data_IF_193425636941
#
_entry.id   IF_193425636941
#
_cell.length_a   1.000
_cell.length_b   1.000
_cell.length_c   1.000
_cell.angle_alpha   90.00
_cell.angle_beta   90.00
_cell.angle_gamma   90.00
#
_symmetry.space_group_name_H-M   'P 1'
#
loop_
_entity.id
_entity.type
_entity.pdbx_description
1 polymer ?
#
# COMPACT_ATOMS: atom_id res chain seq x y z
N UNK A 1 21.72 30.76 9.65
CA UNK A 1 21.42 29.97 10.51
C UNK A 1 20.74 28.40 9.65
N UNK A 2 22.01 27.65 10.11
CA UNK A 2 21.98 25.87 9.73
C UNK A 2 21.54 25.11 10.65
N UNK A 3 20.22 24.73 10.10
CA UNK A 3 19.17 23.87 10.58
C UNK A 3 19.87 22.27 10.04
N UNK A 4 20.76 21.82 11.21
CA UNK A 4 21.27 20.98 11.13
C UNK A 4 20.20 19.68 11.47
N UNK A 5 19.65 19.31 10.38
CA UNK A 5 18.88 17.80 10.51
C UNK A 5 19.60 16.79 10.40
N UNK A 6 19.85 16.46 11.97
CA UNK A 6 20.52 14.70 12.38
C UNK A 6 19.26 13.92 11.78
N UNK A 7 19.96 13.11 10.68
CA UNK A 7 19.12 11.92 9.87
C UNK A 7 18.02 11.52 10.19
N UNK A 8 17.18 11.92 9.16
CA UNK A 8 15.84 12.00 8.21
C UNK A 8 16.73 11.15 7.17
N UNK A 9 16.90 10.11 7.40
CA UNK A 9 16.88 9.21 6.10
C UNK A 9 15.58 9.39 5.30
N UNK A 10 15.45 10.04 4.11
CA UNK A 10 14.37 10.17 3.50
C UNK A 10 14.03 9.11 3.03
N UNK A 11 12.50 8.93 3.82
CA UNK A 11 11.93 7.15 3.51
C UNK A 11 11.71 7.12 2.13
N UNK A 12 11.90 6.31 1.75
CA UNK A 12 11.81 5.42 0.21
C UNK A 12 10.44 6.05 -0.47
N UNK A 13 10.50 6.52 -1.89
CA UNK A 13 8.53 6.92 -2.03
C UNK A 13 7.78 5.95 -1.83
N UNK A 14 7.96 4.00 -2.17
CA UNK A 14 7.45 3.77 -1.39
C UNK A 14 6.51 3.79 0.01
N UNK A 15 7.93 3.55 1.03
CA UNK A 15 7.43 3.82 2.59
C UNK A 15 6.58 4.84 2.63
N UNK A 16 7.26 6.73 2.14
CA UNK A 16 6.31 7.57 2.22
C UNK A 16 4.19 7.27 1.13
N UNK A 17 4.24 6.35 0.14
CA UNK A 17 3.26 6.20 -0.02
C UNK A 17 2.36 5.47 0.91
N UNK A 18 3.18 4.18 1.49
CA UNK A 18 2.47 3.60 2.67
C UNK A 18 1.44 4.33 3.70
N UNK A 19 2.86 5.36 4.03
CA UNK A 19 2.36 6.20 5.46
C UNK A 19 1.25 6.94 5.26
N UNK A 20 1.22 7.73 4.05
CA UNK A 20 0.30 7.99 3.50
C UNK A 20 -1.09 7.43 3.25
N UNK A 21 -1.12 6.56 2.55
CA UNK A 21 -2.14 5.84 2.57
C UNK A 21 -2.90 5.20 3.94
N UNK A 22 -2.14 4.88 4.98
CA UNK A 22 -2.27 4.94 6.20
C UNK A 22 -3.06 6.26 7.26
N UNK A 23 -2.41 6.97 6.94
CA UNK A 23 -3.12 8.00 7.58
C UNK A 23 -4.43 8.90 6.69
N UNK A 24 -4.16 8.52 5.41
CA UNK A 24 -5.49 9.12 4.51
C UNK A 24 -6.55 7.81 5.01
N UNK A 25 -6.78 6.37 5.06
CA UNK A 25 -7.55 5.51 5.07
C UNK A 25 -7.80 5.77 6.88
N UNK A 26 -6.84 5.90 7.86
CA UNK A 26 -7.41 5.84 9.39
C UNK A 26 -8.38 7.60 9.64
N UNK A 27 -8.01 8.61 8.53
CA UNK A 27 -8.47 9.52 8.82
C UNK A 27 -9.59 9.33 8.49
N UNK A 28 -10.14 8.59 7.36
CA UNK A 28 -11.86 8.58 6.57
C UNK A 28 -12.23 7.48 7.74
N UNK A 29 -11.51 6.49 8.44
CA UNK A 29 -11.99 5.48 9.71
C UNK A 29 -12.47 6.24 10.68
N UNK A 30 -11.91 6.93 11.29
CA UNK A 30 -12.19 7.81 12.89
C UNK A 30 -13.15 9.13 12.04
N UNK A 31 -13.33 8.94 10.65
CA UNK A 31 -14.21 10.14 10.48
C UNK A 31 -15.88 9.70 10.08
N UNK A 32 -16.12 8.15 10.40
CA UNK A 32 -17.10 7.26 10.33
C UNK A 32 -17.48 7.15 8.97
N UNK A 33 -16.19 7.93 7.63
CA UNK A 33 -16.67 7.28 6.41
C UNK A 33 -16.67 5.64 6.13
N UNK A 34 -17.34 5.20 5.32
CA UNK A 34 -17.55 4.44 4.46
C UNK A 34 -15.89 4.02 3.54
N UNK A 35 -15.27 2.97 4.38
CA UNK A 35 -14.46 2.21 3.38
C UNK A 35 -14.71 1.93 2.40
N UNK A 36 -13.33 1.59 1.42
CA UNK A 36 -13.69 0.36 0.10
C UNK A 36 -13.39 -1.06 0.99
N UNK A 37 -13.56 -1.97 -0.36
CA UNK A 37 -13.36 -3.31 0.37
C UNK A 37 -11.55 -3.58 0.87
N UNK A 38 -10.99 -3.19 0.31
CA UNK A 38 -9.43 -2.79 0.52
C UNK A 38 -8.69 -1.62 0.55
N UNK A 39 -9.26 -1.23 2.12
CA UNK A 39 -9.28 0.77 1.51
C UNK A 39 -7.35 1.16 1.63
N UNK A 40 -6.44 0.21 2.26
CA UNK A 40 -5.52 0.60 2.84
C UNK A 40 -4.33 0.63 1.29
N UNK A 41 -4.76 -1.05 0.78
CA UNK A 41 -3.96 -1.46 -0.56
C UNK A 41 -4.75 -0.14 -2.10
N UNK A 42 -6.03 0.04 -1.78
CA UNK A 42 -6.12 1.49 -2.78
C UNK A 42 -5.75 2.41 -2.55
N UNK A 43 -5.56 2.99 -1.53
CA UNK A 43 -4.68 3.73 -0.77
C UNK A 43 -3.34 4.24 -0.79
N UNK A 44 -2.70 2.79 -0.94
CA UNK A 44 -1.05 2.60 -1.36
C UNK A 44 -0.98 3.50 -2.67
N UNK A 45 -1.47 2.28 -3.68
CA UNK A 45 -1.49 2.71 -4.94
C UNK A 45 -1.46 3.79 -5.50
N UNK A 46 -2.95 4.54 -5.65
CA UNK A 46 -3.17 5.78 -4.93
C UNK A 46 -1.99 6.66 -4.44
N UNK A 47 -1.61 6.80 -3.82
CA UNK A 47 -0.44 7.68 -2.89
C UNK A 47 1.00 7.04 -3.82
N UNK A 48 1.01 5.89 -4.07
CA UNK A 48 2.39 5.49 -5.03
C UNK A 48 2.41 5.96 -6.19
N UNK A 49 1.60 5.84 -7.53
CA UNK A 49 1.47 5.93 -8.82
C UNK A 49 0.16 6.40 -9.26
N UNK A 50 -0.97 7.07 -8.08
CA UNK A 50 -2.08 7.78 -9.02
C UNK A 50 -3.24 7.37 -9.34
N UNK A 51 -2.57 5.85 -9.46
CA UNK A 51 -4.09 4.76 -9.91
C UNK A 51 -4.84 4.50 -9.03
N UNK A 52 -5.94 4.49 -9.66
CA UNK A 52 -7.71 4.08 -8.94
C UNK A 52 -7.77 2.69 -8.83
N UNK A 53 -7.10 1.66 -9.90
CA UNK A 53 -7.19 0.69 -9.98
C UNK A 53 -5.71 -0.51 -10.19
N UNK A 54 -5.64 -1.25 -9.13
CA UNK A 54 -4.56 -2.11 -9.31
C UNK A 54 -4.49 -3.29 -10.26
N UNK A 55 -3.26 -3.00 -11.27
CA UNK A 55 -3.05 -3.78 -12.20
C UNK A 55 -1.90 -4.50 -11.21
N UNK A 56 -1.89 -5.95 -12.78
CA UNK A 56 -0.87 -6.97 -12.66
C UNK A 56 0.82 -6.44 -12.41
N UNK A 57 1.05 -4.67 -13.18
CA UNK A 57 2.24 -4.24 -13.34
C UNK A 57 2.05 -3.68 -11.50
N UNK A 58 1.59 -3.02 -11.16
CA UNK A 58 0.99 -3.14 -9.50
C UNK A 58 1.53 -4.07 -8.53
N UNK A 59 0.94 -5.31 -8.85
CA UNK A 59 0.77 -6.07 -7.97
C UNK A 59 2.90 -7.11 -8.17
N UNK A 60 3.14 -6.45 -9.03
CA UNK A 60 4.06 -6.77 -9.76
C UNK A 60 5.74 -6.02 -9.46
N UNK A 61 5.24 -4.53 -8.35
CA UNK A 61 6.11 -4.54 -7.56
C UNK A 61 5.90 -5.33 -5.89
N UNK A 62 5.33 -5.66 -5.56
CA UNK A 62 5.63 -6.95 -4.42
C UNK A 62 6.36 -8.17 -4.67
N UNK A 63 5.97 -8.55 -5.89
CA UNK A 63 6.41 -9.27 -6.86
C UNK A 63 7.07 -9.49 -7.94
N UNK A 64 8.03 -9.10 -8.70
CA UNK A 64 8.46 -9.12 -9.99
C UNK A 64 8.10 -10.63 -10.91
N UNK A 65 8.27 -11.64 -10.59
CA UNK A 65 7.62 -12.52 -10.94
C UNK A 65 6.39 -13.14 -11.99
N UNK A 66 5.50 -12.70 -11.17
CA UNK A 66 4.06 -12.70 -10.76
C UNK A 66 3.23 -12.88 -12.50
N UNK A 67 3.09 -13.44 -12.41
CA UNK A 67 2.67 -14.32 -13.91
C UNK A 67 1.16 -13.60 -13.60
N UNK A 68 0.40 -13.58 -15.01
CA UNK A 68 -1.15 -13.58 -14.64
C UNK A 68 -1.72 -14.99 -14.72
N UNK A 69 -1.15 -16.05 -14.64
CA UNK A 69 -2.03 -16.97 -14.55
C UNK A 69 -1.42 -17.53 -13.42
N UNK A 70 -0.43 -16.95 -12.81
CA UNK A 70 -0.43 -17.02 -11.04
C UNK A 70 -1.57 -16.22 -10.19
N UNK A 71 -1.90 -15.44 -11.03
CA UNK A 71 -3.26 -13.93 -10.52
C UNK A 71 -4.27 -14.74 -10.76
N UNK A 72 -4.40 -15.47 -11.52
CA UNK A 72 -5.65 -16.01 -11.72
C UNK A 72 -6.38 -16.61 -10.85
N UNK A 73 -7.83 -16.56 -10.28
CA UNK A 73 -8.33 -16.73 -9.20
C UNK A 73 -7.62 -16.73 -8.17
N UNK A 74 -6.48 -15.86 -7.66
CA UNK A 74 -6.29 -15.32 -6.44
C UNK A 74 -6.16 -13.61 -6.47
N UNK A 75 -6.16 -13.30 -7.48
CA UNK A 75 -6.66 -11.38 -7.37
C UNK A 75 -7.05 -11.17 -6.13
N UNK A 76 -8.26 -11.34 -5.11
CA UNK A 76 -8.86 -11.14 -4.03
C UNK A 76 -7.76 -11.74 -2.67
N UNK A 77 -7.13 -12.37 -2.95
CA UNK A 77 -6.07 -12.53 -2.17
C UNK A 77 -5.09 -11.90 -1.73
N UNK A 78 -4.29 -11.63 -3.02
CA UNK A 78 -3.33 -10.85 -3.21
C UNK A 78 -3.89 -9.11 -2.71
N UNK A 79 -4.96 -9.10 -2.71
CA UNK A 79 -5.83 -7.34 -2.54
C UNK A 79 -5.64 -7.05 -1.32
N UNK A 80 -6.08 -8.09 -0.20
CA UNK A 80 -5.95 -8.47 1.08
C UNK A 80 -4.73 -8.41 1.66
N UNK A 81 -3.90 -9.30 1.53
CA UNK A 81 -2.67 -9.30 1.68
C UNK A 81 -1.86 -7.96 1.78
N UNK A 82 -2.18 -7.08 0.54
CA UNK A 82 -1.41 -6.04 0.63
C UNK A 82 -2.10 -4.97 1.59
N UNK A 83 -3.17 -5.50 1.91
CA UNK A 83 -4.20 -4.54 2.94
C UNK A 83 -3.50 -4.72 4.02
N UNK A 84 -3.54 -5.91 4.52
CA UNK A 84 -2.81 -6.23 5.64
C UNK A 84 -1.62 -5.62 5.87
N UNK A 85 -0.70 -6.40 4.75
CA UNK A 85 0.71 -5.56 5.09
C UNK A 85 0.57 -3.98 5.35
N UNK A 86 -0.37 -2.97 4.99
CA UNK A 86 0.00 -1.97 4.75
C UNK A 86 -0.88 -1.35 5.85
N UNK A 87 -2.05 -1.87 6.22
CA UNK A 87 -2.75 -1.45 7.62
C UNK A 87 -1.59 -1.69 8.96
N UNK A 88 -1.01 -3.26 8.79
CA UNK A 88 0.12 -3.54 9.74
C UNK A 88 1.01 -2.91 9.81
N UNK A 89 1.22 -1.99 8.98
CA UNK A 89 2.84 -1.37 8.39
C UNK A 89 4.01 -2.12 8.38
N UNK A 90 3.70 -3.37 7.93
CA UNK A 90 4.55 -4.76 7.25
C UNK A 90 4.67 -5.44 8.55
N UNK A 91 4.07 -5.49 10.20
CA UNK A 91 3.98 -6.67 10.88
C UNK A 91 3.55 -7.53 10.38
N UNK A 92 2.42 -7.70 9.54
CA UNK A 92 2.39 -9.11 9.11
C UNK A 92 2.49 -9.21 7.73
N UNK A 93 2.87 -9.84 7.14
CA UNK A 93 3.17 -10.29 5.49
C UNK A 93 2.44 -11.83 5.02
N UNK A 94 1.32 -11.50 4.49
CA UNK A 94 0.85 -12.72 4.06
C UNK A 94 0.43 -13.09 2.41
N UNK A 95 1.81 -12.17 1.78
CA UNK A 95 1.93 -12.26 0.44
C UNK A 95 2.38 -13.69 0.61
N UNK A 96 1.82 -14.68 -0.96
CA UNK A 96 2.20 -16.13 -1.34
C UNK A 96 3.78 -15.92 -1.98
#
# INVERSE_FOLDING_TARGET
MSVRSQALVPLSTEQQAAWRAVAETEKRRHQGNTLAEYPYAGAFFRCLNGSRRISLSDLRFFMPSLTAEELHGKRLQWLYAIDVLIETLGEVCLLP
#
